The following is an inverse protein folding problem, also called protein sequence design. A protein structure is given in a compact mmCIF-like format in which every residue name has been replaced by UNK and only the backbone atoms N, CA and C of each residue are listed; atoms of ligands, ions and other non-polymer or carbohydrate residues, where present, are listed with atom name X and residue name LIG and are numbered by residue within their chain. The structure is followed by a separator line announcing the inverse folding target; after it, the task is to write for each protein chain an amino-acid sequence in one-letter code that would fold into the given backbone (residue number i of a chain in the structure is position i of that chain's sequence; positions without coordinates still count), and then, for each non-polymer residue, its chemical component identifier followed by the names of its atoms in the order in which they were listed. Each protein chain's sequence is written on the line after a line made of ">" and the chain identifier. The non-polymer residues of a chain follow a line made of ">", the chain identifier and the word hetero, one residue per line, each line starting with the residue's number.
data_IF_285084280008
#
_entry.id   IF_285084280008
#
_cell.length_a   1.000
_cell.length_b   1.000
_cell.length_c   1.000
_cell.angle_alpha   90.00
_cell.angle_beta   90.00
_cell.angle_gamma   90.00
#
_symmetry.space_group_name_H-M   'P 1'
#
loop_
_entity.id
_entity.type
_entity.pdbx_description
1 polymer ?
#
# COMPACT_ATOMS: atom_id res chain seq x y z
N UNK A 1 4.36 -22.02 52.29
CA UNK A 1 5.74 -21.66 51.13
C UNK A 1 5.52 -22.14 49.46
N UNK A 2 4.37 -22.90 49.81
CA UNK A 2 4.34 -23.24 48.06
C UNK A 2 3.13 -22.43 47.54
N UNK A 3 2.27 -21.66 47.35
CA UNK A 3 1.76 -20.31 46.95
C UNK A 3 2.44 -19.10 46.57
N UNK A 4 2.91 -18.97 47.49
CA UNK A 4 4.14 -17.61 46.92
C UNK A 4 5.17 -17.66 45.58
N UNK A 5 5.35 -19.20 45.52
CA UNK A 5 6.29 -19.23 43.98
C UNK A 5 5.48 -19.36 42.59
N UNK A 6 4.29 -19.62 42.85
CA UNK A 6 3.11 -19.61 42.11
C UNK A 6 2.63 -18.09 40.95
N UNK A 7 2.41 -17.01 42.35
CA UNK A 7 2.42 -16.32 42.56
C UNK A 7 3.75 -14.85 41.70
N UNK A 8 5.21 -15.57 41.94
CA UNK A 8 6.15 -14.97 41.16
C UNK A 8 6.30 -15.16 40.13
N UNK A 9 5.81 -16.46 39.58
CA UNK A 9 5.74 -17.28 38.39
C UNK A 9 4.71 -16.13 37.49
N UNK A 10 3.37 -16.37 37.83
CA UNK A 10 2.40 -15.40 37.55
C UNK A 10 2.67 -14.06 36.64
N UNK A 11 3.85 -13.50 37.85
CA UNK A 11 4.15 -11.70 37.68
C UNK A 11 5.31 -11.99 36.57
N UNK A 12 5.73 -12.68 36.28
CA UNK A 12 7.02 -12.75 35.29
C UNK A 12 6.35 -13.12 33.98
N UNK A 13 5.24 -13.80 33.83
CA UNK A 13 4.42 -14.44 33.01
C UNK A 13 3.92 -13.41 32.06
N UNK A 14 3.06 -12.23 33.07
CA UNK A 14 2.70 -10.92 32.40
C UNK A 14 2.86 -9.45 31.84
N UNK A 15 4.69 -9.96 32.26
CA UNK A 15 5.49 -8.56 31.86
C UNK A 15 6.10 -8.97 30.80
N UNK A 16 6.22 -10.51 30.17
CA UNK A 16 6.33 -10.33 28.88
C UNK A 16 5.51 -10.31 27.60
N UNK A 17 3.77 -9.72 28.18
CA UNK A 17 3.37 -9.42 26.91
C UNK A 17 2.78 -8.14 26.61
N UNK A 18 3.94 -7.00 26.87
CA UNK A 18 3.34 -5.93 26.85
C UNK A 18 4.91 -5.09 26.47
N UNK A 19 5.88 -5.45 25.56
CA UNK A 19 6.53 -4.34 24.75
C UNK A 19 5.91 -3.81 23.39
N UNK A 20 5.15 -3.14 23.77
CA UNK A 20 4.32 -2.32 22.70
C UNK A 20 6.07 -1.82 21.85
N UNK A 21 6.01 -2.80 20.69
CA UNK A 21 7.23 -1.96 19.59
C UNK A 21 6.77 -0.53 19.38
N UNK A 22 7.47 0.51 19.64
CA UNK A 22 7.21 2.02 19.25
C UNK A 22 7.27 1.92 17.69
N UNK A 23 6.26 1.61 17.17
CA UNK A 23 6.36 1.32 15.65
C UNK A 23 7.17 2.61 15.22
N UNK A 24 8.21 2.23 14.37
CA UNK A 24 9.42 3.24 13.80
C UNK A 24 8.74 3.36 12.35
N UNK A 25 8.45 5.27 12.08
CA UNK A 25 8.08 5.52 11.00
C UNK A 25 9.57 5.18 10.17
N UNK A 26 9.40 4.02 8.92
CA UNK A 26 10.66 3.83 8.23
C UNK A 26 10.33 4.42 6.95
N UNK A 27 9.37 5.33 6.78
CA UNK A 27 9.16 6.54 5.33
C UNK A 27 10.35 7.55 5.07
N UNK A 28 11.51 7.39 4.18
CA UNK A 28 12.09 8.62 4.07
C UNK A 28 11.17 10.03 3.73
N UNK A 29 12.17 11.13 4.10
CA UNK A 29 11.54 12.45 4.04
C UNK A 29 11.29 12.87 2.69
N UNK A 30 12.02 11.68 1.52
CA UNK A 30 11.81 12.20 0.28
C UNK A 30 10.66 11.90 -0.38
N UNK A 31 10.01 10.91 0.45
CA UNK A 31 8.88 10.11 -0.30
C UNK A 31 7.55 10.77 0.53
N UNK A 32 6.23 11.18 -0.23
CA UNK A 32 5.71 11.69 0.22
C UNK A 32 4.36 10.50 1.34
N UNK A 33 3.54 11.09 2.04
CA UNK A 33 2.47 10.07 3.17
C UNK A 33 1.49 9.14 2.27
N UNK A 34 1.23 9.67 1.27
CA UNK A 34 0.24 9.65 0.52
C UNK A 34 0.60 8.46 -0.64
N UNK A 35 1.52 9.09 -1.30
CA UNK A 35 2.46 7.82 -2.17
C UNK A 35 2.68 6.69 -1.63
N UNK A 36 3.64 6.73 -0.08
CA UNK A 36 4.21 5.65 0.60
C UNK A 36 2.96 4.93 0.86
N UNK A 37 1.54 5.17 1.52
CA UNK A 37 0.30 4.70 2.03
C UNK A 37 -0.22 3.79 0.62
N UNK A 38 -0.18 4.51 -0.72
CA UNK A 38 -0.22 3.92 -1.97
C UNK A 38 0.59 2.53 -1.98
N UNK A 39 1.39 2.90 -2.50
CA UNK A 39 2.79 1.93 -2.98
C UNK A 39 2.43 0.63 -1.68
N UNK A 40 2.53 0.39 -0.26
CA UNK A 40 2.00 -0.29 0.58
C UNK A 40 0.95 -1.39 0.15
N UNK A 41 0.02 -0.47 -0.54
CA UNK A 41 -1.29 -0.97 -0.37
C UNK A 41 -1.43 -2.03 -1.80
N UNK A 42 -0.81 -1.04 -3.03
CA UNK A 42 -0.26 -1.58 -4.36
C UNK A 42 0.42 -2.93 -3.94
N UNK A 43 1.57 -3.15 -3.65
CA UNK A 43 3.01 -3.76 -3.50
C UNK A 43 1.67 -5.44 -3.01
N UNK A 44 0.45 -5.05 -1.94
CA UNK A 44 0.07 -5.96 -0.94
C UNK A 44 -0.87 -6.63 -2.06
N UNK A 45 -2.11 -5.96 -2.62
CA UNK A 45 -2.68 -6.04 -3.66
C UNK A 45 -2.13 -6.69 -4.70
N UNK A 46 -0.96 -6.13 -5.44
CA UNK A 46 -0.65 -7.18 -6.72
C UNK A 46 0.61 -8.54 -6.21
N UNK A 47 0.92 -8.69 -4.87
CA UNK A 47 1.26 -9.79 -4.46
C UNK A 47 0.57 -10.58 -4.21
N UNK A 48 -0.60 -10.21 -3.37
CA UNK A 48 -2.07 -11.68 -3.62
C UNK A 48 -2.46 -12.01 -4.98
N UNK A 49 -2.52 -11.44 -5.80
CA UNK A 49 -2.79 -11.14 -7.38
C UNK A 49 -2.00 -12.36 -7.44
N UNK A 50 -0.48 -11.99 -7.84
CA UNK A 50 0.29 -13.20 -8.00
C UNK A 50 0.27 -14.12 -7.43
N UNK A 51 0.21 -14.63 -6.04
CA UNK A 51 0.44 -15.58 -4.99
C UNK A 51 -1.32 -16.62 -4.62
N UNK A 52 -2.17 -15.40 -4.89
CA UNK A 52 -3.62 -15.63 -5.25
C UNK A 52 -3.77 -16.31 -3.15
N UNK A 53 -4.18 -17.47 -2.76
CA UNK A 53 -4.16 -18.40 -1.79
C UNK A 53 -2.64 -18.51 -0.77
N UNK A 54 -1.51 -19.11 -1.82
CA UNK A 54 -0.33 -19.73 -0.82
C UNK A 54 0.33 -18.46 -0.29
N UNK A 55 0.82 -19.12 0.49
CA UNK A 55 1.39 -19.00 1.98
C UNK A 55 2.95 -19.58 1.80
N UNK A 56 3.26 -20.18 1.09
CA UNK A 56 4.57 -20.66 0.87
C UNK A 56 6.03 -19.62 0.79
N UNK A 57 6.46 -19.59 1.49
CA UNK A 57 7.75 -18.37 1.61
C UNK A 57 8.32 -18.36 0.30
N UNK A 58 8.44 -19.35 -0.84
CA UNK A 58 9.08 -19.16 -1.99
C UNK A 58 8.06 -18.22 -3.13
N UNK A 59 7.17 -18.77 -2.68
CA UNK A 59 6.09 -18.24 -3.61
C UNK A 59 5.51 -16.81 -3.36
N UNK A 60 5.99 -16.35 -2.15
CA UNK A 60 5.90 -15.39 -2.22
C UNK A 60 6.67 -14.03 -1.80
N UNK A 61 8.54 -14.77 -1.98
CA UNK A 61 9.44 -14.28 -2.16
C UNK A 61 9.34 -13.97 -3.84
N UNK A 62 9.19 -15.19 -4.42
CA UNK A 62 9.29 -14.75 -5.73
C UNK A 62 8.45 -13.63 -6.82
N UNK A 63 6.98 -13.35 -5.66
CA UNK A 63 6.19 -12.21 -5.64
C UNK A 63 7.13 -10.94 -5.77
N UNK A 64 7.35 -10.81 -4.20
CA UNK A 64 7.81 -9.52 -3.75
C UNK A 64 9.31 -8.48 -4.38
N UNK A 65 9.74 -10.00 -5.35
CA UNK A 65 11.23 -9.68 -6.11
C UNK A 65 10.99 -9.15 -7.06
N UNK A 66 10.10 -9.00 -7.80
CA UNK A 66 9.54 -8.31 -9.19
C UNK A 66 8.57 -6.95 -8.67
N UNK A 67 7.99 -7.07 -7.47
CA UNK A 67 6.96 -6.39 -7.15
C UNK A 67 6.93 -4.75 -7.59
N UNK A 68 8.31 -4.44 -7.74
CA UNK A 68 8.82 -2.84 -7.97
C UNK A 68 8.69 -2.11 -9.28
N UNK A 69 8.30 -2.95 -10.25
CA UNK A 69 8.69 -3.55 -11.89
C UNK A 69 7.34 -2.14 -12.05
N UNK A 70 7.67 -0.79 -12.68
CA UNK A 70 6.80 -0.01 -13.18
C UNK A 70 5.37 -0.61 -13.95
N UNK A 71 5.55 -1.89 -14.74
CA UNK A 71 4.42 -2.21 -15.15
C UNK A 71 2.94 -2.79 -14.24
N UNK A 72 3.66 -3.49 -13.06
CA UNK A 72 2.23 -3.77 -11.98
C UNK A 72 2.04 -2.35 -11.31
N UNK A 73 2.24 -1.39 -11.87
CA UNK A 73 1.47 -0.09 -11.25
C UNK A 73 1.02 0.95 -12.54
N UNK A 74 0.40 0.30 -13.42
CA UNK A 74 -0.28 1.01 -14.77
C UNK A 74 -1.84 1.68 -13.76
N UNK A 75 -2.47 1.00 -13.38
CA UNK A 75 -3.99 1.03 -12.65
C UNK A 75 -3.86 1.88 -11.49
N UNK A 76 -2.91 1.92 -10.97
CA UNK A 76 -2.66 3.34 -9.84
C UNK A 76 -2.19 4.61 -9.65
N UNK A 77 -3.03 5.54 -8.89
CA UNK A 77 -3.40 6.84 -8.66
C UNK A 77 -1.89 7.80 -9.20
N UNK A 78 -1.10 7.11 -8.89
CA UNK A 78 0.29 8.01 -8.86
C UNK A 78 0.82 7.62 -10.51
N UNK A 79 1.82 8.12 -10.80
CA UNK A 79 2.54 8.10 -12.51
C UNK A 79 3.72 6.41 -12.10
N UNK A 80 3.71 5.68 -13.17
CA UNK A 80 4.21 4.62 -13.16
C UNK A 80 5.96 4.73 -11.68
N UNK A 81 6.49 5.86 -12.53
CA UNK A 81 7.59 6.21 -11.99
C UNK A 81 7.68 6.47 -10.44
N UNK A 82 6.92 7.19 -10.12
CA UNK A 82 6.34 6.99 -8.70
C UNK A 82 6.06 6.05 -7.77
N UNK A 83 4.78 5.11 -8.24
CA UNK A 83 5.29 4.23 -7.52
C UNK A 83 6.11 3.54 -7.42
N UNK A 84 7.45 3.14 -8.92
CA UNK A 84 8.16 2.23 -8.17
C UNK A 84 9.11 3.36 -7.15
N UNK A 85 9.39 4.65 -7.41
CA UNK A 85 10.10 5.36 -6.17
C UNK A 85 9.71 4.89 -4.68
N UNK A 86 8.30 5.01 -4.65
CA UNK A 86 7.36 4.80 -3.57
C UNK A 86 7.20 3.52 -3.22
N UNK A 87 7.23 2.17 -4.00
CA UNK A 87 7.60 0.67 -3.24
C UNK A 87 8.59 0.78 -3.12
N UNK A 88 9.99 1.10 -3.72
CA UNK A 88 11.37 0.61 -3.39
C UNK A 88 11.55 1.68 -2.12
N UNK A 89 10.89 2.71 -2.01
CA UNK A 89 11.54 3.17 -0.46
C UNK A 89 10.39 2.24 0.47
N UNK A 90 9.16 1.88 0.47
CA UNK A 90 8.65 0.85 0.95
C UNK A 90 9.38 0.13 1.79
N UNK A 91 9.79 -1.08 0.58
CA UNK A 91 10.31 -2.35 0.63
C UNK A 91 12.16 -2.54 1.15
N UNK A 92 12.54 -0.76 0.59
CA UNK A 92 13.93 -1.14 1.77
C UNK A 92 13.88 -1.39 3.23
N UNK A 93 12.45 -0.43 3.60
CA UNK A 93 12.61 -0.54 4.84
C UNK A 93 11.70 -1.82 5.61
N UNK A 94 10.73 -2.18 5.21
CA UNK A 94 9.76 -3.40 5.31
C UNK A 94 9.73 -4.75 5.03
N UNK A 95 10.39 -4.90 3.75
CA UNK A 95 10.67 -6.24 2.56
C UNK A 95 10.09 -7.47 3.66
N UNK A 96 11.05 -7.35 4.83
CA UNK A 96 11.14 -8.62 5.68
C UNK A 96 10.05 -9.22 6.54
N UNK A 97 9.43 -7.71 7.37
CA UNK A 97 8.63 -8.07 8.14
C UNK A 97 6.67 -7.86 7.27
N UNK A 98 7.01 -7.86 6.10
CA UNK A 98 5.67 -7.98 4.70
C UNK A 98 5.32 -9.17 4.76
N UNK A 99 6.86 -9.84 4.05
CA UNK A 99 7.57 -11.52 3.63
C UNK A 99 6.37 -12.13 5.07
N UNK A 100 6.90 -12.17 6.36
CA UNK A 100 6.58 -12.59 7.53
C UNK A 100 5.18 -12.53 7.31
N UNK A 101 4.23 -11.36 7.32
CA UNK A 101 2.66 -10.94 7.28
C UNK A 101 2.46 -11.97 6.31
N UNK A 102 2.80 -11.96 5.16
CA UNK A 102 2.15 -12.78 3.71
C UNK A 102 2.30 -14.14 4.03
N UNK A 103 3.29 -14.19 4.46
CA UNK A 103 3.41 -16.14 5.19
C UNK A 103 2.49 -16.78 6.10
N UNK A 104 2.29 -15.37 7.06
CA UNK A 104 1.33 -15.96 8.31
C UNK A 104 -0.36 -15.37 8.06
N UNK A 105 -0.71 -14.94 7.07
CA UNK A 105 -1.59 -14.29 7.26
C UNK A 105 -2.75 -15.36 6.93
N UNK A 106 -4.05 -15.54 7.28
CA UNK A 106 -5.12 -16.25 7.34
C UNK A 106 -5.94 -16.65 6.30
N UNK A 107 -6.27 -15.01 5.63
CA UNK A 107 -6.92 -15.26 4.40
C UNK A 107 -6.45 -13.63 3.69
N UNK A 108 -7.02 -13.16 2.61
CA UNK A 108 -6.90 -12.35 2.13
C UNK A 108 -7.39 -10.71 2.42
N UNK A 109 -8.49 -10.27 2.78
CA UNK A 109 -9.26 -9.78 2.91
C UNK A 109 -8.77 -8.77 4.28
N UNK A 110 -8.18 -8.89 4.79
CA UNK A 110 -7.55 -8.24 6.48
C UNK A 110 -6.22 -7.74 5.97
N UNK A 111 -4.72 -8.41 5.39
CA UNK A 111 -3.98 -8.60 4.93
C UNK A 111 -3.43 -7.20 4.60
N UNK A 112 -4.30 -5.96 3.74
CA UNK A 112 -3.77 -5.15 3.18
C UNK A 112 -4.08 -4.15 4.91
N UNK A 113 -4.81 -4.49 5.51
CA UNK A 113 -5.08 -3.24 6.62
C UNK A 113 -4.28 -3.87 7.54
N UNK A 114 -3.78 -4.98 7.75
CA UNK A 114 -2.64 -5.57 8.84
C UNK A 114 -1.16 -4.77 8.40
N UNK A 115 -0.98 -5.13 7.10
CA UNK A 115 -0.02 -4.45 6.51
C UNK A 115 0.20 -3.14 6.69
N UNK A 116 -0.68 -2.22 5.88
CA UNK A 116 -0.48 -0.95 5.87
C UNK A 116 -0.60 -0.17 6.60
N UNK A 117 -1.46 -0.54 7.77
CA UNK A 117 -2.46 0.57 8.85
C UNK A 117 -1.48 -0.35 10.30
N UNK A 118 -1.58 -0.92 10.26
CA UNK A 118 -1.22 -1.24 12.01
C UNK A 118 0.61 -1.92 11.95
N UNK A 119 0.73 -2.76 11.07
CA UNK A 119 2.31 -3.05 10.93
C UNK A 119 3.61 -2.00 10.73
N UNK A 120 3.32 -1.30 9.79
CA UNK A 120 4.04 -0.23 9.22
C UNK A 120 3.89 0.88 9.61
N UNK A 121 2.21 1.19 9.21
CA UNK A 121 1.88 2.60 9.77
C UNK A 121 1.86 3.51 8.03
N UNK A 122 2.44 2.99 7.53
CA UNK A 122 2.50 3.59 5.98
C UNK A 122 1.25 4.38 5.77
N UNK A 123 0.05 4.17 5.55
CA UNK A 123 -1.16 4.73 5.84
C UNK A 123 -1.75 5.58 7.15
N UNK A 124 -0.96 5.98 7.82
CA UNK A 124 -1.50 6.16 9.02
C UNK A 124 -1.41 7.86 8.76
N UNK A 125 -2.57 8.51 9.79
CA UNK A 125 -2.62 9.71 9.17
C UNK A 125 -3.26 10.54 7.56
N UNK A 126 -3.32 9.42 6.41
CA UNK A 126 -4.11 9.44 5.54
C UNK A 126 -5.59 9.15 5.92
N UNK A 127 -6.22 10.28 5.63
CA UNK A 127 -8.06 10.06 5.81
C UNK A 127 -8.47 9.31 4.66
N UNK A 128 -9.20 7.95 5.28
CA UNK A 128 -9.56 7.30 4.62
C UNK A 128 -10.73 7.53 2.82
N UNK A 129 -10.58 9.08 3.00
CA UNK A 129 -11.29 9.40 1.76
C UNK A 129 -10.35 10.60 0.94
N UNK A 130 -9.17 10.60 0.95
CA UNK A 130 -8.36 11.20 -0.11
C UNK A 130 -7.94 10.43 -0.72
N UNK A 131 -8.82 9.60 -1.39
CA UNK A 131 -9.19 9.63 -2.94
C UNK A 131 -9.44 10.98 -3.83
N UNK A 132 -7.98 11.38 -4.01
CA UNK A 132 -8.59 12.36 -4.68
C UNK A 132 -9.50 12.27 -5.93
N UNK A 133 -10.47 12.25 -6.23
CA UNK A 133 -11.56 12.21 -7.37
C UNK A 133 -10.55 12.84 -8.57
N UNK A 134 -9.98 12.13 -9.06
CA UNK A 134 -9.28 12.39 -10.67
C UNK A 134 -9.98 13.90 -10.81
N UNK A 135 -9.17 14.57 -11.48
CA UNK A 135 -9.39 15.45 -12.09
C UNK A 135 -9.73 14.65 -13.51
N UNK A 136 -11.18 14.81 -14.02
CA UNK A 136 -10.95 13.75 -15.19
C UNK A 136 -10.76 13.89 -16.53
N UNK A 137 -9.23 14.51 -16.57
CA UNK A 137 -8.31 14.92 -18.09
C UNK A 137 -7.03 14.64 -17.77
N UNK A 138 -6.63 13.77 -18.99
CA UNK A 138 -5.11 13.65 -19.51
C UNK A 138 -5.00 14.63 -20.35
N UNK A 139 -3.76 15.18 -20.55
CA UNK A 139 -3.46 16.17 -21.56
C UNK A 139 -2.11 15.34 -22.65
N UNK A 140 -3.11 15.62 -23.47
CA UNK A 140 -2.76 14.68 -25.02
C UNK A 140 -2.08 15.89 -25.75
N UNK A 141 -1.03 15.79 -26.74
CA UNK A 141 -0.86 16.86 -27.58
C UNK A 141 -0.63 18.45 -26.81
N UNK A 142 -0.94 18.50 -25.76
CA UNK A 142 -0.75 19.82 -24.90
C UNK A 142 -2.73 20.32 -25.01
N UNK A 143 -3.26 19.51 -25.32
CA UNK A 143 -4.75 19.63 -25.19
C UNK A 143 -5.55 18.51 -23.79
N UNK A 144 -6.11 19.52 -23.14
CA UNK A 144 -6.98 18.27 -21.83
C UNK A 144 -8.14 17.83 -22.59
N UNK A 145 -7.92 16.36 -22.06
CA UNK A 145 -9.21 15.81 -22.88
C UNK A 145 -9.59 14.71 -21.39
N UNK A 146 -11.23 15.04 -21.87
CA UNK A 146 -11.97 14.03 -20.59
C UNK A 146 -11.88 12.50 -20.44
N UNK A 147 -11.85 11.93 -19.27
CA UNK A 147 -11.73 10.61 -19.45
C UNK A 147 -12.84 9.82 -19.16
N UNK A 148 -13.72 8.73 -20.24
CA UNK A 148 -14.36 8.62 -20.36
C UNK A 148 -15.46 7.31 -18.78
N UNK A 149 -16.02 7.15 -18.59
CA UNK A 149 -15.90 6.20 -17.23
C UNK A 149 -16.05 5.11 -17.55
N UNK A 150 -15.97 4.69 -18.61
CA UNK A 150 -14.88 3.21 -19.22
C UNK A 150 -13.49 2.92 -18.79
N UNK A 151 -13.00 4.40 -18.42
CA UNK A 151 -11.06 4.28 -18.21
C UNK A 151 -10.43 4.71 -18.97
N UNK A 152 -11.41 4.99 -20.55
CA UNK A 152 -10.43 5.29 -21.85
C UNK A 152 -10.56 6.76 -22.38
N UNK A 153 -9.95 7.04 -23.30
CA UNK A 153 -9.66 8.23 -23.41
C UNK A 153 -9.82 7.98 -25.18
N UNK A 154 -11.21 8.88 -25.12
CA UNK A 154 -11.79 9.17 -26.84
C UNK A 154 -10.20 10.20 -27.22
N UNK A 155 -8.93 9.50 -27.93
CA UNK A 155 -8.21 9.99 -28.94
C UNK A 155 -8.79 10.69 -30.05
N UNK A 156 -9.47 10.53 -30.22
CA UNK A 156 -10.68 10.80 -31.81
C UNK A 156 -11.45 11.53 -31.64
N UNK A 157 -11.76 12.73 -31.22
CA UNK A 157 -13.12 13.53 -30.93
C UNK A 157 -12.44 15.38 -31.62
N UNK A 158 -12.89 15.38 -32.83
CA UNK A 158 -13.49 16.64 -33.06
C UNK A 158 -15.18 17.09 -32.69
N UNK A 159 -14.82 16.99 -30.83
CA UNK A 159 -15.92 17.76 -30.59
C UNK A 159 -15.18 19.08 -29.51
N UNK A 160 -15.05 20.00 -29.95
CA UNK A 160 -14.97 20.94 -29.09
C UNK A 160 -15.15 20.80 -27.58
N UNK A 161 -14.85 21.57 -26.51
CA UNK A 161 -15.04 21.30 -25.90
C UNK A 161 -16.40 22.50 -25.33
N UNK A 162 -17.05 22.44 -24.27
CA UNK A 162 -18.16 23.20 -23.81
C UNK A 162 -17.41 24.36 -23.48
N UNK A 163 -17.58 25.84 -23.63
CA UNK A 163 -17.36 26.78 -22.90
C UNK A 163 -17.93 27.00 -21.66
N UNK A 164 -16.60 27.25 -20.76
CA UNK A 164 -17.04 27.54 -19.45
C UNK A 164 -17.30 29.05 -19.20
N UNK A 165 -17.94 29.85 -20.12
CA UNK A 165 -18.69 31.33 -19.38
C UNK A 165 -20.55 31.16 -19.14
N UNK A 166 -20.78 30.51 -17.81
CA UNK A 166 -22.00 31.47 -17.38
C UNK A 166 -22.08 30.86 -15.68
N UNK A 167 -21.31 31.84 -14.81
CA UNK A 167 -21.89 32.06 -13.85
C UNK A 167 -21.07 33.05 -13.03
#
# INVERSE_FOLDING_TARGET
>A
MKILFVFVTLIFLLEAAKKKKKTDDRRPTTVEALLYCNSCQAIVRETLKKVKTSTRESDITDALSEMCQMKNFSVYEYPPPDMKKGCEAFMSGWSEEVTEALMNRKGNDSIEDEICYRLTNSCKDIEKGQRKQNDDYVTINGKKVKMGDDGKVDINMNKPAPDDDDL
#
